data_IF_015527313025
#
_entry.id   IF_015527313025
#
_cell.length_a   1.000
_cell.length_b   1.000
_cell.length_c   1.000
_cell.angle_alpha   90.00
_cell.angle_beta   90.00
_cell.angle_gamma   90.00
#
_symmetry.space_group_name_H-M   'P 1'
#
loop_
_entity.id
_entity.type
_entity.pdbx_description
1 polymer ?
#
# COMPACT_ATOMS: atom_id res chain seq x y z
N UNK A 1 31.49 -36.39 -38.78
CA UNK A 1 30.44 -35.41 -38.42
C UNK A 1 29.91 -35.21 -37.14
N UNK A 2 30.40 -33.78 -36.39
CA UNK A 2 29.92 -33.28 -35.34
C UNK A 2 28.86 -32.21 -35.91
N UNK A 3 27.76 -32.80 -35.23
CA UNK A 3 25.97 -32.01 -35.45
C UNK A 3 26.64 -31.07 -33.99
N UNK A 4 26.70 -29.98 -34.19
CA UNK A 4 26.62 -28.61 -32.95
C UNK A 4 25.26 -28.13 -32.86
N UNK A 5 24.72 -28.55 -31.95
CA UNK A 5 23.32 -28.13 -31.41
C UNK A 5 23.07 -26.63 -31.03
N UNK A 6 23.00 -25.60 -31.64
CA UNK A 6 22.85 -24.04 -31.47
C UNK A 6 21.19 -24.29 -30.46
N UNK A 7 21.40 -24.36 -29.36
CA UNK A 7 20.72 -24.15 -28.58
C UNK A 7 20.22 -22.51 -28.15
N UNK A 8 19.01 -21.76 -29.29
CA UNK A 8 18.31 -20.45 -29.09
C UNK A 8 17.72 -20.49 -27.53
N UNK A 9 17.85 -19.47 -27.09
CA UNK A 9 17.28 -19.54 -25.49
C UNK A 9 16.79 -18.05 -25.85
N UNK A 10 15.05 -18.51 -26.30
CA UNK A 10 14.21 -17.13 -25.98
C UNK A 10 14.42 -16.43 -24.80
N UNK A 11 14.51 -15.20 -24.97
CA UNK A 11 14.61 -14.44 -23.45
C UNK A 11 12.84 -13.69 -23.87
N UNK A 12 12.44 -14.09 -23.26
CA UNK A 12 10.71 -13.72 -22.81
C UNK A 12 10.90 -12.82 -21.94
N UNK A 13 11.08 -11.20 -22.26
CA UNK A 13 10.71 -10.21 -21.63
C UNK A 13 9.32 -10.54 -21.07
N UNK A 14 9.18 -10.84 -19.82
CA UNK A 14 7.68 -10.27 -19.00
C UNK A 14 7.88 -9.04 -18.83
N UNK A 15 7.39 -7.96 -19.39
CA UNK A 15 6.99 -6.47 -18.81
C UNK A 15 6.14 -6.87 -18.20
N UNK A 16 6.40 -7.44 -17.09
CA UNK A 16 5.33 -6.83 -15.26
C UNK A 16 4.99 -5.59 -15.60
N UNK A 17 4.23 -5.12 -15.81
CA UNK A 17 3.31 -3.87 -15.89
C UNK A 17 3.57 -3.09 -13.94
N UNK A 18 4.61 -3.17 -13.75
CA UNK A 18 4.54 -1.95 -12.36
C UNK A 18 3.60 -1.12 -11.87
N UNK A 19 2.72 -1.90 -11.94
CA UNK A 19 1.49 -0.82 -11.31
C UNK A 19 2.20 -0.50 -10.24
N UNK A 20 2.68 0.86 -10.20
CA UNK A 20 3.37 1.41 -8.68
C UNK A 20 2.75 1.30 -7.32
N UNK A 21 2.44 0.44 -7.09
CA UNK A 21 2.77 0.31 -5.56
C UNK A 21 3.57 0.95 -4.61
N UNK A 22 3.09 2.22 -4.21
CA UNK A 22 3.79 3.14 -3.89
C UNK A 22 3.73 3.11 -2.11
N UNK A 23 4.58 2.38 -1.84
CA UNK A 23 4.67 2.32 0.02
C UNK A 23 4.75 3.66 0.53
N UNK A 24 3.60 3.61 1.33
CA UNK A 24 3.78 4.47 2.88
C UNK A 24 4.46 3.95 4.24
N UNK A 25 5.15 4.95 4.00
CA UNK A 25 6.05 5.05 5.68
C UNK A 25 5.67 5.01 6.92
N UNK A 26 5.99 4.05 8.16
CA UNK A 26 5.46 4.19 9.56
C UNK A 26 6.56 5.20 10.15
N UNK A 27 6.39 5.68 10.91
CA UNK A 27 7.70 6.22 11.90
C UNK A 27 8.74 5.30 12.79
N UNK A 28 8.06 3.92 12.93
CA UNK A 28 9.24 2.90 13.65
C UNK A 28 8.69 1.80 12.92
N UNK A 29 8.78 1.76 11.34
CA UNK A 29 8.57 0.63 10.47
C UNK A 29 7.53 0.08 11.22
N UNK A 30 6.77 -0.08 12.30
CA UNK A 30 5.84 -1.13 12.06
C UNK A 30 4.51 -1.68 11.46
N UNK A 31 4.92 -0.77 10.83
CA UNK A 31 3.48 -0.24 9.66
C UNK A 31 4.16 -0.48 8.31
N UNK A 32 3.95 -1.20 7.34
CA UNK A 32 3.73 -1.54 5.72
C UNK A 32 2.71 -1.22 5.41
N UNK A 33 2.37 0.11 4.41
CA UNK A 33 1.42 0.66 3.69
C UNK A 33 1.34 0.53 2.21
N UNK A 34 0.26 -0.13 1.56
CA UNK A 34 0.15 -0.20 0.05
C UNK A 34 -1.15 0.47 -0.57
N UNK A 35 -1.20 0.17 -1.72
CA UNK A 35 -2.47 1.43 -2.47
C UNK A 35 -2.57 1.04 -3.82
N UNK A 36 -3.80 0.92 -4.40
CA UNK A 36 -3.95 0.75 -6.10
C UNK A 36 -5.58 1.34 -6.29
N UNK A 37 -5.42 2.18 -7.28
CA UNK A 37 -6.72 2.74 -7.86
C UNK A 37 -7.69 1.73 -8.12
N UNK A 38 -9.08 2.10 -7.45
CA UNK A 38 -9.71 1.25 -7.27
C UNK A 38 -10.54 1.03 -8.79
N UNK A 39 -10.31 0.41 -9.23
CA UNK A 39 -10.59 0.45 -11.04
C UNK A 39 -12.25 0.25 -11.20
N UNK A 40 -13.25 0.12 -10.20
CA UNK A 40 -14.49 -0.70 -10.29
C UNK A 40 -15.06 -0.59 -8.98
N UNK A 41 -15.93 0.82 -9.00
CA UNK A 41 -16.53 1.38 -8.30
C UNK A 41 -18.20 1.56 -8.43
N UNK A 42 -18.74 1.54 -7.80
CA UNK A 42 -20.28 1.90 -8.46
C UNK A 42 -20.46 3.27 -8.12
N UNK A 43 -19.89 4.22 -8.03
CA UNK A 43 -19.69 5.49 -7.41
C UNK A 43 -18.85 6.67 -8.67
N UNK A 44 -19.42 7.76 -8.57
CA UNK A 44 -18.84 8.79 -9.76
C UNK A 44 -17.58 9.08 -9.57
N UNK A 45 -17.19 8.97 -8.29
CA UNK A 45 -15.75 9.47 -7.70
C UNK A 45 -14.84 8.70 -7.54
N UNK A 46 -13.13 8.81 -8.18
CA UNK A 46 -12.59 7.93 -8.24
C UNK A 46 -11.77 7.45 -7.09
N UNK A 47 -11.34 6.55 -6.31
CA UNK A 47 -11.09 6.13 -5.11
C UNK A 47 -9.61 5.59 -5.15
N UNK A 48 -8.77 5.16 -3.86
CA UNK A 48 -7.97 4.58 -3.86
C UNK A 48 -8.46 3.80 -3.03
N UNK A 49 -8.32 2.19 -2.66
CA UNK A 49 -7.77 0.99 -1.67
C UNK A 49 -6.52 1.23 -1.62
N UNK A 50 -6.16 1.48 0.20
CA UNK A 50 -5.18 1.07 0.69
C UNK A 50 -5.27 -0.28 1.62
N UNK A 51 -3.94 -0.93 1.98
CA UNK A 51 -3.92 -2.17 3.16
C UNK A 51 -2.84 -1.65 3.89
N UNK A 52 -2.77 -2.20 5.55
CA UNK A 52 -2.22 -1.30 6.58
C UNK A 52 -1.77 -2.60 6.66
N UNK A 53 -1.20 -3.54 6.64
CA UNK A 53 0.19 -4.38 7.30
C UNK A 53 0.82 -4.08 8.39
N UNK A 54 0.46 -5.29 10.11
CA UNK A 54 1.04 -4.88 10.81
C UNK A 54 1.96 -5.54 11.37
N UNK A 55 3.37 -5.02 10.93
CA UNK A 55 4.97 -5.76 11.51
C UNK A 55 5.20 -5.99 12.67
N UNK A 56 4.49 -5.31 13.60
CA UNK A 56 4.61 -5.09 14.95
C UNK A 56 4.24 -6.51 15.81
N UNK A 57 4.85 -7.02 17.44
CA UNK A 57 4.69 -7.89 17.99
C UNK A 57 3.27 -7.47 18.67
N UNK A 58 2.42 -6.72 18.54
CA UNK A 58 1.06 -6.34 19.15
C UNK A 58 -0.09 -6.15 18.24
N UNK A 59 -1.13 -6.62 18.90
CA UNK A 59 -2.21 -5.95 18.07
C UNK A 59 -3.26 -4.89 18.54
N UNK A 60 -3.19 -4.07 17.46
CA UNK A 60 -3.41 -2.46 17.17
C UNK A 60 -4.56 -2.15 17.29
N UNK A 61 -5.77 -0.91 17.32
CA UNK A 61 -6.67 -0.43 16.86
C UNK A 61 -5.91 0.82 17.16
N UNK A 62 -7.35 1.70 16.41
CA UNK A 62 -7.39 3.01 15.97
C UNK A 62 -6.03 4.01 15.45
N UNK A 63 -6.03 3.18 14.24
CA UNK A 63 -4.83 3.18 13.28
C UNK A 63 -5.27 4.43 12.30
N UNK A 64 -4.58 5.50 12.97
CA UNK A 64 -4.93 6.71 11.80
C UNK A 64 -3.93 6.88 11.12
N UNK A 65 -4.38 7.63 9.65
CA UNK A 65 -3.34 7.85 8.89
C UNK A 65 -3.73 8.96 8.18
N UNK A 66 -2.20 9.70 7.70
CA UNK A 66 -2.13 11.07 6.72
C UNK A 66 -2.02 10.15 5.11
N UNK A 67 -2.87 10.55 4.36
CA UNK A 67 -2.67 10.19 3.02
C UNK A 67 -2.53 11.40 2.22
N UNK A 68 -1.17 11.85 1.67
CA UNK A 68 -0.25 12.95 0.75
C UNK A 68 -0.88 12.86 -0.69
N UNK A 69 -1.75 13.40 -1.75
CA UNK A 69 -1.57 13.25 -3.13
C UNK A 69 -0.70 13.89 -3.23
N UNK A 70 0.56 13.25 -4.19
CA UNK A 70 1.75 13.64 -5.13
C UNK A 70 1.15 13.99 -6.63
N UNK A 71 1.57 14.78 -7.20
CA UNK A 71 1.69 15.23 -8.45
C UNK A 71 2.75 14.56 -9.04
N UNK A 72 2.93 14.50 -10.49
CA UNK A 72 4.49 13.53 -11.45
C UNK A 72 5.72 14.07 -11.06
N UNK A 73 6.05 15.24 -10.39
CA UNK A 73 6.98 15.91 -10.09
C UNK A 73 7.33 15.99 -8.03
N UNK A 74 6.19 15.04 -7.23
CA UNK A 74 6.42 14.69 -6.79
C UNK A 74 5.98 15.95 -5.14
N UNK A 75 4.78 16.83 -5.86
CA UNK A 75 4.79 18.02 -5.51
C UNK A 75 3.38 17.77 -4.29
N UNK A 76 3.13 17.98 -2.99
CA UNK A 76 2.31 18.24 -2.40
C UNK A 76 0.97 18.32 -2.97
N UNK A 77 -0.10 17.96 -3.47
CA UNK A 77 -1.21 18.67 -4.01
C UNK A 77 -2.62 18.93 -2.62
N UNK A 78 -2.45 18.13 -1.79
CA UNK A 78 -3.12 17.83 -1.06
C UNK A 78 -3.16 16.98 0.42
N UNK A 79 -3.93 17.02 1.26
CA UNK A 79 -3.68 15.60 2.43
C UNK A 79 -5.27 15.69 2.88
N UNK A 80 -5.47 13.87 3.42
CA UNK A 80 -6.57 13.69 3.93
C UNK A 80 -6.53 12.70 5.19
N UNK A 81 -7.05 13.19 6.02
CA UNK A 81 -7.08 11.76 7.21
C UNK A 81 -7.95 10.65 7.17
N UNK A 82 -7.77 9.18 7.22
CA UNK A 82 -8.00 7.58 7.39
C UNK A 82 -8.12 7.21 8.12
N UNK A 83 -8.44 6.28 8.60
CA UNK A 83 -8.66 5.11 9.34
C UNK A 83 -8.68 3.89 8.71
N UNK A 84 -7.84 2.88 9.68
CA UNK A 84 -7.68 1.31 9.08
C UNK A 84 -9.04 1.10 9.78
N UNK A 85 -9.70 -0.19 9.02
CA UNK A 85 -10.79 -0.96 9.72
C UNK A 85 -10.36 -1.53 10.19
N UNK A 86 -10.73 -1.39 11.40
CA UNK A 86 -10.76 -2.46 13.09
C UNK A 86 -9.53 -2.66 13.41
N UNK A 87 -9.21 -3.52 14.43
CA UNK A 87 -8.27 -3.98 15.03
C UNK A 87 -7.09 -4.77 13.94
N UNK A 88 -5.51 -4.22 14.24
CA UNK A 88 -4.88 -5.11 12.87
C UNK A 88 -4.06 -5.78 14.03
N UNK A 89 -4.03 -7.59 14.11
CA UNK A 89 -3.29 -8.19 14.78
C UNK A 89 -2.23 -8.25 14.32
N UNK A 90 -0.73 -9.10 14.96
CA UNK A 90 0.29 -8.44 14.51
C UNK A 90 0.75 -10.23 13.44
N UNK A 91 1.03 -9.40 12.26
CA UNK A 91 1.37 -9.76 11.28
C UNK A 91 -0.29 -9.90 10.18
N UNK A 92 -0.78 -9.64 10.75
CA UNK A 92 -2.23 -9.11 10.06
C UNK A 92 -2.36 -7.98 9.09
N UNK A 93 -3.22 -7.73 8.01
CA UNK A 93 -3.78 -6.70 7.09
C UNK A 93 -5.13 -6.43 7.39
N UNK A 94 -5.21 -5.17 7.25
CA UNK A 94 -6.91 -4.26 7.03
C UNK A 94 -6.13 -3.08 6.01
N UNK A 95 -7.93 -2.90 5.33
CA UNK A 95 -7.69 -2.22 4.68
C UNK A 95 -8.38 -0.04 4.90
N UNK A 96 -8.52 0.12 3.99
CA UNK A 96 -9.00 1.82 4.10
C UNK A 96 -9.39 2.34 2.83
N UNK A 97 -10.57 2.74 2.17
CA UNK A 97 -10.99 3.45 0.73
C UNK A 97 -11.05 5.15 1.39
N UNK A 98 -10.36 5.86 0.45
CA UNK A 98 -10.13 7.35 0.19
C UNK A 98 -10.59 7.64 -1.13
N UNK A 99 -11.28 9.01 -1.07
CA UNK A 99 -11.60 9.58 -2.47
C UNK A 99 -9.60 10.01 -2.91
N UNK A 100 -9.39 9.55 -4.43
CA UNK A 100 -8.92 10.33 -5.14
C UNK A 100 -8.48 11.76 -5.19
N UNK A 101 -7.41 12.40 -4.84
CA UNK A 101 -7.40 13.76 -4.83
C UNK A 101 -7.14 14.02 -6.60
N UNK A 102 -7.76 15.22 -7.04
CA UNK A 102 -7.78 15.37 -8.48
C UNK A 102 -5.92 15.70 -8.62
N UNK A 103 -5.31 15.34 -9.81
CA UNK A 103 -4.31 15.80 -10.32
C UNK A 103 -2.91 14.61 -9.74
N UNK A 104 -3.27 14.05 -8.60
CA UNK A 104 -2.44 12.94 -8.18
C UNK A 104 -2.70 11.67 -8.65
N UNK A 105 -1.27 11.61 -9.28
CA UNK A 105 -0.53 10.43 -9.81
C UNK A 105 0.00 9.39 -8.94
N UNK A 106 0.30 9.78 -7.35
CA UNK A 106 0.63 8.22 -6.39
C UNK A 106 0.45 9.43 -5.15
N UNK A 107 0.53 8.05 -4.04
CA UNK A 107 0.24 8.59 -2.73
C UNK A 107 1.07 8.48 -1.89
N UNK A 108 1.64 9.33 -1.23
CA UNK A 108 2.40 8.95 0.07
C UNK A 108 1.31 8.46 1.54
N UNK A 109 1.35 7.90 2.61
CA UNK A 109 0.73 7.23 3.42
C UNK A 109 1.81 7.13 4.51
N UNK A 110 1.02 7.61 5.70
CA UNK A 110 1.43 7.47 6.74
C UNK A 110 0.49 6.81 8.09
N UNK A 111 1.51 6.20 8.45
CA UNK A 111 0.39 5.59 10.24
C UNK A 111 0.75 7.24 11.03
N UNK A 112 -0.15 7.92 11.56
CA UNK A 112 0.44 8.79 12.08
C UNK A 112 -0.16 8.62 13.79
N UNK A 113 -0.73 7.55 14.30
CA UNK A 113 -0.68 7.23 15.45
C UNK A 113 -1.69 5.73 15.65
N UNK A 114 -1.88 5.21 16.48
CA UNK A 114 -2.45 4.02 16.78
C UNK A 114 -2.43 3.74 18.58
N UNK A 115 -3.37 3.17 19.12
CA UNK A 115 -2.81 2.42 20.35
C UNK A 115 -2.48 0.96 20.41
N UNK A 116 -2.00 0.20 21.31
CA UNK A 116 -1.83 -0.90 21.47
C UNK A 116 -2.85 -1.36 22.34
N UNK A 117 -2.86 -2.69 21.93
CA UNK A 117 -4.63 -3.44 23.19
C UNK A 117 -3.80 -4.45 23.36
N UNK A 118 -2.95 -5.38 22.65
CA UNK A 118 -1.92 -6.39 23.62
C UNK A 118 -1.09 -6.79 23.15
N UNK A 119 0.10 -7.51 23.45
CA UNK A 119 0.68 -8.10 22.70
C UNK A 119 0.40 -9.74 22.34
N UNK A 120 0.71 -9.70 20.95
CA UNK A 120 0.15 -11.35 20.35
C UNK A 120 0.41 -12.45 21.09
N UNK A 121 -0.34 -13.05 20.98
CA UNK A 121 -0.23 -14.77 21.58
C UNK A 121 0.98 -15.47 20.39
N UNK A 122 1.90 -15.94 20.99
CA UNK A 122 2.37 -16.89 20.07
C UNK A 122 1.72 -17.88 20.09
N UNK A 123 1.63 -18.51 18.51
CA UNK A 123 0.77 -19.70 18.20
C UNK A 123 0.77 -21.10 19.42
#
# INVERSE_FOLDING_TARGET
MRISLALAQLFVLLTTAASGQSHGESPNGWFRVSWAPQLNGATPTPRIEAYVHNDSPYRVTDVRLQVEGLDADNHPLGQRGAWALGDIVPGGDTSFVVESMPGAVTYRITVISFDIVSLGQAP
#
